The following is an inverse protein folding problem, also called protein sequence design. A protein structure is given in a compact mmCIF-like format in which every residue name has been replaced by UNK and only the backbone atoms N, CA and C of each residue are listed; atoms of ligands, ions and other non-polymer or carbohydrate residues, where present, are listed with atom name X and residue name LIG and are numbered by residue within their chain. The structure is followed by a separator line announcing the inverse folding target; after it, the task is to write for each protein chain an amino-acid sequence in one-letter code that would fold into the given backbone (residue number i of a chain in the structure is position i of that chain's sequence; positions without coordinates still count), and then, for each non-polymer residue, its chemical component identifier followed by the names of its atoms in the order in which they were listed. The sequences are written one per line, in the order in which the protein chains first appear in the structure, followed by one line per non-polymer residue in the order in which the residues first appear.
data_IF_954099532696
#
_entry.id   IF_954099532696
#
_cell.length_a   1.000
_cell.length_b   1.000
_cell.length_c   1.000
_cell.angle_alpha   90.00
_cell.angle_beta   90.00
_cell.angle_gamma   90.00
#
_symmetry.space_group_name_H-M   'P 1'
#
loop_
_entity.id
_entity.type
_entity.pdbx_description
1 polymer ?
#
# COMPACT_ATOMS: atom_id res chain seq x y z
N UNK A 1 -55.62 44.64 25.27
CA UNK A 1 -55.51 45.21 26.44
C UNK A 1 -54.51 44.84 27.47
N UNK A 2 -52.98 45.73 27.20
CA UNK A 2 -53.17 46.99 28.31
C UNK A 2 -53.47 46.85 29.82
N UNK A 3 -52.38 46.60 30.39
CA UNK A 3 -51.78 47.07 32.03
C UNK A 3 -50.68 47.60 31.78
N UNK A 4 -49.96 48.93 31.49
CA UNK A 4 -49.37 49.17 32.60
C UNK A 4 -48.65 49.47 33.95
N UNK A 5 -47.45 49.45 33.67
CA UNK A 5 -46.77 50.87 34.08
C UNK A 5 -47.05 50.60 36.16
N UNK A 6 -45.49 51.17 37.17
CA UNK A 6 -44.36 51.47 36.82
C UNK A 6 -44.05 51.27 38.18
N UNK A 7 -42.31 51.66 38.20
CA UNK A 7 -41.90 52.15 39.31
C UNK A 7 -39.95 51.92 39.49
N UNK A 8 -39.65 52.87 39.28
CA UNK A 8 -38.46 53.31 39.24
C UNK A 8 -38.09 53.08 40.86
N UNK A 9 -36.91 53.25 41.76
CA UNK A 9 -35.55 53.66 41.49
C UNK A 9 -34.30 53.47 42.08
N UNK A 10 -33.31 52.98 41.81
CA UNK A 10 -32.19 53.59 42.81
C UNK A 10 -31.57 53.38 44.51
N UNK A 11 -30.10 52.99 44.35
CA UNK A 11 -29.32 53.45 44.61
C UNK A 11 -27.79 52.61 44.74
N UNK A 12 -26.84 53.22 44.23
CA UNK A 12 -25.31 52.81 43.57
C UNK A 12 -24.40 51.85 45.02
N UNK A 13 -23.44 50.97 44.64
CA UNK A 13 -22.54 50.61 45.92
C UNK A 13 -21.34 50.71 44.44
N UNK A 14 -20.13 51.59 44.15
CA UNK A 14 -19.35 51.48 43.85
C UNK A 14 -18.23 50.23 44.64
N UNK A 15 -17.82 49.21 43.81
CA UNK A 15 -16.32 48.65 44.17
C UNK A 15 -15.47 48.54 43.21
N UNK A 16 -14.35 49.50 43.10
CA UNK A 16 -13.44 49.58 42.40
C UNK A 16 -12.44 48.47 42.95
N UNK A 17 -11.61 47.48 42.05
CA UNK A 17 -10.43 46.94 42.18
C UNK A 17 -10.26 45.73 41.49
N UNK A 18 -9.17 45.60 40.68
CA UNK A 18 -8.17 44.80 40.35
C UNK A 18 -8.89 44.18 39.27
N UNK A 19 -8.13 44.27 38.09
CA UNK A 19 -7.44 43.48 37.11
C UNK A 19 -6.99 41.79 37.76
N UNK A 20 -7.83 40.72 37.02
CA UNK A 20 -7.33 40.04 37.98
C UNK A 20 -7.55 38.97 36.44
N UNK A 21 -6.01 38.74 36.00
CA UNK A 21 -6.05 37.66 34.63
C UNK A 21 -6.54 36.41 35.17
N UNK A 22 -7.54 36.26 33.92
CA UNK A 22 -8.15 34.51 33.69
C UNK A 22 -6.94 33.82 34.24
N UNK A 23 -7.17 32.71 35.10
CA UNK A 23 -6.15 31.53 35.25
C UNK A 23 -6.15 30.89 34.24
N UNK A 24 -5.13 30.87 33.10
CA UNK A 24 -4.40 30.01 32.19
C UNK A 24 -4.62 29.09 32.46
N UNK A 25 -5.44 27.70 32.23
CA UNK A 25 -5.10 26.64 32.55
C UNK A 25 -4.01 25.87 31.46
N UNK A 26 -3.33 25.30 32.62
CA UNK A 26 -1.78 24.64 32.09
C UNK A 26 -2.27 23.85 30.49
N UNK A 27 -2.04 24.35 29.87
CA UNK A 27 -2.39 23.87 28.47
C UNK A 27 -1.13 22.47 28.54
N UNK A 28 -1.44 21.10 29.28
CA UNK A 28 -0.88 20.03 29.41
C UNK A 28 -1.16 19.96 28.04
N UNK A 29 -0.03 20.06 26.95
CA UNK A 29 0.36 19.79 25.62
C UNK A 29 -0.07 18.02 25.77
N UNK A 30 -0.60 17.27 24.89
CA UNK A 30 -0.99 16.18 25.24
C UNK A 30 0.18 16.48 24.49
N UNK A 31 0.86 14.84 25.21
CA UNK A 31 2.26 14.19 24.52
C UNK A 31 1.08 13.34 23.94
N UNK A 32 1.26 13.75 22.20
CA UNK A 32 0.87 12.97 21.04
C UNK A 32 1.52 11.52 21.19
N UNK A 33 0.85 10.53 21.89
CA UNK A 33 0.95 9.13 22.23
C UNK A 33 1.61 9.01 21.00
N UNK A 34 2.80 8.21 20.47
CA UNK A 34 3.44 8.07 18.93
C UNK A 34 2.27 7.41 18.97
N UNK A 35 1.71 7.56 18.09
CA UNK A 35 0.52 6.78 17.11
C UNK A 35 1.38 5.45 16.23
N UNK A 36 0.52 4.37 16.09
CA UNK A 36 1.53 3.29 15.23
C UNK A 36 2.43 3.59 14.40
N UNK A 37 3.18 3.74 14.31
CA UNK A 37 4.37 4.74 12.91
C UNK A 37 3.52 3.06 11.86
N UNK A 38 3.12 3.78 11.69
CA UNK A 38 2.87 3.03 9.66
C UNK A 38 4.37 2.66 9.22
N UNK A 39 4.62 1.37 9.07
CA UNK A 39 6.19 0.71 8.71
C UNK A 39 6.06 1.16 7.64
N UNK A 40 6.75 2.18 7.22
CA UNK A 40 7.14 2.65 6.00
C UNK A 40 8.36 1.33 5.25
N UNK A 41 8.00 1.66 3.68
CA UNK A 41 8.51 0.57 2.66
C UNK A 41 10.34 0.87 3.10
N UNK A 42 10.61 -0.20 3.09
CA UNK A 42 12.33 0.02 3.46
C UNK A 42 13.43 -0.22 2.42
N UNK A 43 14.29 0.81 1.51
CA UNK A 43 15.35 0.19 0.91
C UNK A 43 14.76 -1.00 -0.39
N UNK A 44 15.43 -1.56 -0.69
CA UNK A 44 15.04 -2.58 -1.75
C UNK A 44 15.38 -3.97 -1.51
N UNK A 45 14.79 -4.87 -2.27
CA UNK A 45 14.93 -6.19 -2.39
C UNK A 45 15.11 -7.15 -3.99
N UNK A 46 15.88 -8.34 -3.91
CA UNK A 46 16.13 -8.98 -4.69
C UNK A 46 15.49 -10.59 -4.41
N UNK A 47 14.59 -10.91 -4.98
CA UNK A 47 14.03 -12.54 -5.36
C UNK A 47 14.50 -13.00 -6.89
N UNK A 48 15.02 -14.59 -6.34
CA UNK A 48 15.51 -15.17 -7.17
C UNK A 48 14.83 -16.37 -7.62
N UNK A 49 15.05 -17.57 -8.26
CA UNK A 49 14.45 -18.36 -8.89
C UNK A 49 14.42 -19.31 -7.78
N UNK A 50 15.05 -19.33 -7.00
CA UNK A 50 15.26 -20.68 -5.26
C UNK A 50 13.60 -20.08 -4.57
N UNK A 51 12.99 -19.07 -4.34
CA UNK A 51 11.64 -18.77 -3.85
C UNK A 51 10.96 -18.52 -5.18
N UNK A 52 10.90 -19.22 -6.25
CA UNK A 52 10.07 -18.70 -7.36
C UNK A 52 8.99 -20.29 -7.64
N UNK A 53 7.86 -20.18 -8.02
CA UNK A 53 6.91 -21.28 -7.92
C UNK A 53 6.88 -21.31 -9.86
N UNK A 54 6.48 -22.86 -9.99
CA UNK A 54 6.03 -22.87 -10.89
C UNK A 54 4.83 -21.75 -11.56
N UNK A 55 4.64 -21.23 -12.51
CA UNK A 55 3.28 -20.59 -12.97
C UNK A 55 2.14 -21.77 -13.14
N UNK A 56 1.45 -21.57 -12.08
CA UNK A 56 -0.17 -22.33 -12.59
C UNK A 56 -0.74 -21.77 -13.52
N UNK A 57 -0.58 -22.69 -14.52
CA UNK A 57 -1.15 -22.21 -16.61
C UNK A 57 -1.98 -20.83 -16.19
N UNK A 58 -2.21 -19.97 -17.21
CA UNK A 58 -2.37 -18.47 -17.15
C UNK A 58 -4.03 -18.32 -17.15
N UNK A 59 -4.43 -18.09 -15.60
CA UNK A 59 -5.60 -18.39 -15.00
C UNK A 59 -6.31 -16.38 -15.52
N UNK A 60 -6.54 -16.61 -16.57
CA UNK A 60 -7.03 -15.09 -16.60
C UNK A 60 -6.36 -14.04 -17.20
N UNK A 61 -7.32 -13.35 -17.66
CA UNK A 61 -6.46 -12.30 -18.01
C UNK A 61 -5.71 -11.21 -17.20
N UNK A 62 -4.81 -10.73 -17.95
CA UNK A 62 -3.30 -9.92 -17.02
C UNK A 62 -3.79 -8.34 -16.67
N UNK A 63 -3.91 -7.86 -15.83
CA UNK A 63 -4.75 -6.47 -15.80
C UNK A 63 -3.18 -5.67 -15.62
N UNK A 64 -1.95 -6.09 -15.64
CA UNK A 64 -0.86 -5.26 -16.26
C UNK A 64 0.09 -6.50 -16.80
N UNK A 65 0.64 -6.00 -17.61
CA UNK A 65 1.49 -6.57 -18.89
C UNK A 65 2.84 -5.75 -19.60
N UNK A 66 4.03 -5.76 -18.46
CA UNK A 66 4.80 -4.93 -19.50
C UNK A 66 6.22 -6.05 -19.88
N UNK A 67 6.40 -6.08 -21.41
CA UNK A 67 7.31 -7.38 -21.61
C UNK A 67 6.58 -8.25 -21.09
N UNK A 68 7.55 -9.20 -20.91
CA UNK A 68 7.76 -10.66 -20.26
C UNK A 68 6.94 -10.62 -18.78
N UNK A 69 6.78 -9.32 -18.27
CA UNK A 69 6.76 -9.50 -16.60
C UNK A 69 5.11 -9.23 -16.40
N UNK A 70 4.52 -9.65 -15.64
CA UNK A 70 2.99 -8.90 -15.37
C UNK A 70 2.59 -9.80 -14.40
N UNK A 71 1.30 -8.85 -13.62
CA UNK A 71 0.68 -9.19 -12.44
C UNK A 71 -1.02 -9.59 -13.04
N UNK A 72 -1.28 -10.60 -12.47
CA UNK A 72 -3.15 -11.12 -12.82
C UNK A 72 -3.68 -10.90 -11.48
N UNK A 73 -5.08 -10.42 -11.61
CA UNK A 73 -5.98 -9.92 -11.27
C UNK A 73 -5.48 -8.98 -9.71
N UNK A 74 -4.61 -7.95 -10.28
CA UNK A 74 -4.35 -6.86 -9.37
C UNK A 74 -5.82 -6.17 -9.58
N UNK A 75 -6.31 -5.88 -10.67
CA UNK A 75 -7.87 -5.40 -10.34
C UNK A 75 -9.06 -5.55 -9.18
N UNK A 76 -8.91 -7.02 -9.14
CA UNK A 76 -9.61 -7.88 -8.59
C UNK A 76 -8.89 -7.79 -6.94
N UNK A 77 -7.65 -7.73 -6.68
CA UNK A 77 -6.97 -8.47 -5.74
C UNK A 77 -7.74 -9.42 -4.83
N UNK A 78 -6.95 -9.60 -3.54
CA UNK A 78 -7.18 -10.95 -2.98
C UNK A 78 -8.74 -10.23 -2.33
N UNK A 79 -9.90 -10.41 -2.81
CA UNK A 79 -11.12 -10.30 -2.04
C UNK A 79 -11.24 -11.41 -0.89
N UNK A 80 -11.84 -10.40 0.16
CA UNK A 80 -12.39 -11.90 1.15
C UNK A 80 -13.40 -13.02 0.41
N UNK A 81 -13.56 -13.81 0.87
CA UNK A 81 -14.26 -15.19 0.53
C UNK A 81 -15.79 -14.77 -0.11
N UNK A 82 -16.07 -13.60 0.71
CA UNK A 82 -17.68 -12.57 0.43
C UNK A 82 -17.23 -11.66 -0.36
N UNK A 83 -16.35 -11.55 -1.07
CA UNK A 83 -16.18 -10.40 -2.04
C UNK A 83 -15.70 -8.93 -1.76
N UNK A 84 -15.56 -8.94 -0.52
CA UNK A 84 -14.97 -7.56 -0.14
C UNK A 84 -13.47 -7.15 0.11
N UNK A 85 -13.26 -5.89 0.24
CA UNK A 85 -11.73 -5.40 -0.61
C UNK A 85 -11.25 -6.14 0.89
N UNK A 86 -9.79 -6.57 1.29
CA UNK A 86 -8.97 -7.01 2.49
C UNK A 86 -9.19 -5.88 3.65
N UNK A 87 -9.66 -6.12 4.96
CA UNK A 87 -9.70 -5.08 5.51
C UNK A 87 -8.29 -4.74 5.67
N UNK A 88 -8.09 -3.55 6.27
CA UNK A 88 -6.04 -3.35 7.29
C UNK A 88 -6.31 -3.98 8.11
N UNK A 89 -5.07 -4.75 8.61
CA UNK A 89 -4.33 -5.43 9.43
C UNK A 89 -4.80 -4.18 10.75
N UNK A 90 -4.56 -4.88 12.24
CA UNK A 90 -4.62 -4.02 13.64
C UNK A 90 -3.18 -3.12 13.41
N UNK A 91 -2.71 -2.87 12.24
CA UNK A 91 -1.42 -1.72 11.81
C UNK A 91 -1.75 -1.03 11.32
N UNK A 92 -3.33 -0.85 10.52
CA UNK A 92 -3.62 -0.04 9.47
C UNK A 92 -3.11 -0.23 7.99
N UNK A 93 -2.44 -1.46 8.13
CA UNK A 93 -1.70 -1.65 6.69
C UNK A 93 -3.10 -2.60 5.79
N UNK A 94 -3.14 -2.68 4.49
CA UNK A 94 -4.15 -3.58 3.61
C UNK A 94 -2.61 -4.15 3.10
N UNK A 95 -3.22 -5.24 2.46
CA UNK A 95 -1.95 -6.15 1.88
C UNK A 95 -3.15 -6.81 0.31
N UNK A 96 -2.37 -6.13 -0.40
CA UNK A 96 -2.76 -6.87 -2.09
C UNK A 96 -2.16 -8.29 -2.17
N UNK A 97 -2.83 -9.09 -1.89
CA UNK A 97 -1.57 -10.19 -2.41
C UNK A 97 -2.18 -10.48 -3.56
N UNK A 98 -1.22 -10.21 -4.92
CA UNK A 98 -1.48 -10.27 -6.07
C UNK A 98 0.49 -10.80 -6.56
N UNK A 99 0.42 -12.39 -7.30
CA UNK A 99 1.45 -12.85 -7.55
C UNK A 99 2.29 -11.98 -8.66
N UNK A 100 3.61 -11.76 -8.49
CA UNK A 100 4.55 -11.06 -9.67
C UNK A 100 4.87 -12.98 -10.60
N UNK A 101 4.37 -12.34 -11.45
CA UNK A 101 4.54 -13.31 -13.22
C UNK A 101 6.01 -12.84 -13.85
N UNK A 102 6.59 -13.41 -14.16
CA UNK A 102 7.99 -13.52 -15.30
C UNK A 102 8.02 -14.70 -15.72
N UNK A 103 8.43 -14.43 -17.16
CA UNK A 103 8.87 -15.68 -18.43
C UNK A 103 10.06 -16.40 -17.48
N UNK A 104 10.67 -17.49 -18.38
CA UNK A 104 12.02 -17.89 -18.10
C UNK A 104 12.57 -17.43 -18.78
N UNK A 105 13.95 -17.44 -17.43
CA UNK A 105 15.51 -16.37 -18.32
C UNK A 105 15.19 -15.29 -17.86
N UNK A 106 13.67 -14.42 -17.68
CA UNK A 106 13.98 -12.46 -17.77
C UNK A 106 13.94 -12.48 -16.27
N UNK A 107 14.47 -10.93 -16.18
CA UNK A 107 14.42 -10.36 -14.88
C UNK A 107 13.39 -9.29 -15.32
N UNK A 108 13.41 -8.53 -13.91
CA UNK A 108 12.76 -6.92 -13.47
C UNK A 108 12.65 -6.47 -12.33
N UNK A 109 12.75 -4.92 -12.88
CA UNK A 109 12.67 -4.70 -11.18
C UNK A 109 11.67 -3.47 -11.30
N UNK A 110 10.39 -4.02 -9.74
CA UNK A 110 9.04 -3.20 -9.82
C UNK A 110 9.91 -1.97 -8.90
N UNK A 111 9.39 -0.45 -9.09
CA UNK A 111 9.56 0.08 -7.85
C UNK A 111 8.43 1.23 -7.55
N UNK A 112 8.52 1.16 -6.42
CA UNK A 112 7.04 2.37 -6.12
C UNK A 112 7.79 3.76 -6.57
N UNK A 113 6.78 4.56 -7.17
CA UNK A 113 7.06 5.81 -7.63
C UNK A 113 7.17 6.75 -6.42
N UNK A 114 7.96 7.91 -6.60
CA UNK A 114 7.43 9.16 -5.91
C UNK A 114 6.15 9.89 -6.14
N UNK A 115 5.38 10.30 -5.24
CA UNK A 115 5.60 10.21 -3.86
C UNK A 115 5.03 8.63 -2.87
N UNK A 116 4.77 7.87 -3.06
CA UNK A 116 3.88 7.29 -3.31
C UNK A 116 5.11 5.81 -2.70
N UNK A 117 5.86 5.68 -1.97
CA UNK A 117 6.63 5.36 -1.29
C UNK A 117 6.51 5.23 0.45
N UNK A 118 5.67 6.71 0.41
CA UNK A 118 5.46 6.99 2.16
C UNK A 118 4.15 6.67 2.39
N UNK A 119 3.56 5.92 1.75
CA UNK A 119 2.25 4.99 2.10
C UNK A 119 1.96 3.48 1.22
N UNK A 120 2.85 3.08 0.47
CA UNK A 120 3.01 1.54 -0.30
C UNK A 120 4.24 1.42 -0.02
N UNK A 121 4.27 -0.33 0.02
CA UNK A 121 5.37 -1.14 -0.52
C UNK A 121 4.94 -2.39 -0.97
N UNK A 122 6.21 -2.64 -1.22
CA UNK A 122 5.85 -4.25 -2.14
C UNK A 122 6.60 -5.35 -0.83
N UNK A 123 5.82 -6.27 -0.99
CA UNK A 123 5.91 -7.18 -0.32
C UNK A 123 6.08 -8.45 -0.66
N UNK A 124 7.36 -9.47 -0.22
CA UNK A 124 7.73 -10.56 -0.89
C UNK A 124 7.06 -11.74 0.60
N UNK A 125 7.18 -13.07 -0.02
CA UNK A 125 6.99 -14.41 0.78
C UNK A 125 7.06 -14.03 2.02
N UNK A 126 8.42 -13.60 1.82
CA UNK A 126 9.81 -13.65 2.95
C UNK A 126 9.70 -11.91 3.62
N UNK A 127 9.17 -11.07 2.91
CA UNK A 127 9.51 -10.13 3.45
C UNK A 127 9.11 -8.92 4.45
N UNK A 128 9.50 -8.03 4.79
CA UNK A 128 8.95 -7.58 6.08
C UNK A 128 7.49 -6.70 6.13
N UNK A 129 6.78 -6.94 7.07
CA UNK A 129 5.36 -6.39 6.90
C UNK A 129 5.38 -4.86 6.83
N UNK A 130 6.47 -4.41 6.41
CA UNK A 130 6.22 -2.46 5.86
C UNK A 130 6.81 -2.61 4.52
N UNK A 131 7.10 -3.91 3.80
CA UNK A 131 7.61 -4.12 2.32
C UNK A 131 8.68 -2.93 1.88
N UNK A 132 9.29 -3.15 1.15
CA UNK A 132 10.06 -2.63 0.49
C UNK A 132 9.82 -1.51 -0.84
N UNK A 133 10.75 -0.50 -0.87
CA UNK A 133 10.04 0.72 -2.14
C UNK A 133 10.55 0.25 -3.93
N UNK A 134 11.24 -0.63 -3.61
CA UNK A 134 11.52 -1.80 -4.73
C UNK A 134 11.95 -2.91 -4.78
N UNK A 135 11.74 -3.91 -5.76
CA UNK A 135 12.10 -4.95 -5.77
C UNK A 135 12.81 -5.91 -7.12
N UNK A 136 13.42 -6.57 -6.87
CA UNK A 136 14.06 -7.15 -8.52
C UNK A 136 13.29 -8.71 -8.11
N UNK A 137 13.15 -9.21 -9.46
CA UNK A 137 13.03 -10.10 -9.88
C UNK A 137 14.06 -11.28 -10.83
N UNK A 138 14.07 -12.35 -10.43
CA UNK A 138 15.02 -13.01 -11.78
C UNK A 138 14.46 -14.58 -11.66
N UNK A 139 13.56 -14.97 -12.64
CA UNK A 139 12.87 -16.15 -12.89
C UNK A 139 14.49 -16.83 -13.47
N UNK A 140 13.79 -18.34 -12.83
CA UNK A 140 14.63 -19.49 -13.17
C UNK A 140 14.62 -19.78 -14.70
N UNK A 141 16.47 -20.27 -15.11
CA UNK A 141 16.45 -20.44 -16.21
C UNK A 141 15.45 -21.39 -17.11
N UNK A 142 15.64 -21.38 -18.43
CA UNK A 142 14.62 -22.90 -18.97
C UNK A 142 15.14 -24.06 -18.60
N UNK A 143 14.45 -24.69 -18.31
CA UNK A 143 15.05 -26.31 -17.59
C UNK A 143 15.19 -26.22 -16.41
N UNK A 144 14.96 -25.28 -15.83
CA UNK A 144 15.81 -25.37 -14.09
C UNK A 144 15.10 -26.49 -13.63
N UNK A 145 16.15 -27.07 -13.05
CA UNK A 145 15.47 -28.49 -11.90
C UNK A 145 14.18 -28.27 -10.92
N UNK A 146 14.12 -27.12 -10.60
CA UNK A 146 13.30 -26.54 -9.59
C UNK A 146 12.23 -26.19 -10.38
N UNK A 147 11.69 -25.75 -11.44
CA UNK A 147 10.57 -25.56 -11.86
C UNK A 147 10.41 -26.82 -13.25
N UNK A 148 11.07 -27.83 -13.44
CA UNK A 148 10.47 -28.78 -14.18
C UNK A 148 9.95 -29.88 -13.74
N UNK A 149 9.16 -30.83 -13.37
CA UNK A 149 8.72 -31.41 -12.46
C UNK A 149 8.75 -32.25 -13.72
N UNK A 150 8.96 -33.77 -13.38
CA UNK A 150 9.13 -35.18 -14.20
C UNK A 150 7.80 -35.51 -15.12
N UNK A 151 6.59 -34.68 -14.77
CA UNK A 151 5.24 -35.23 -14.97
C UNK A 151 4.54 -34.50 -15.97
N UNK A 152 4.96 -32.79 -15.42
CA UNK A 152 4.13 -31.45 -16.30
C UNK A 152 4.96 -30.69 -17.14
N UNK A 153 3.69 -30.40 -18.01
CA UNK A 153 4.86 -29.85 -19.15
C UNK A 153 5.73 -28.45 -18.75
N UNK A 154 6.62 -28.24 -19.51
CA UNK A 154 7.76 -27.43 -18.96
C UNK A 154 6.90 -25.89 -18.30
N UNK A 155 7.15 -24.93 -17.67
CA UNK A 155 6.35 -24.09 -17.55
C UNK A 155 6.81 -23.23 -18.32
N UNK A 156 6.11 -21.98 -18.73
CA UNK A 156 6.47 -20.93 -19.59
C UNK A 156 7.08 -19.63 -18.71
N UNK A 157 7.08 -19.31 -17.39
CA UNK A 157 7.33 -18.62 -16.34
C UNK A 157 7.08 -18.97 -15.18
N UNK A 158 7.44 -18.54 -14.48
CA UNK A 158 7.15 -18.66 -13.35
C UNK A 158 6.73 -17.44 -12.14
N UNK A 159 6.64 -17.46 -11.29
CA UNK A 159 5.91 -16.52 -10.03
C UNK A 159 6.04 -16.66 -8.43
N UNK A 160 6.12 -15.47 -8.08
CA UNK A 160 6.53 -15.31 -7.04
C UNK A 160 5.51 -14.51 -6.01
N UNK A 161 5.42 -15.52 -4.49
CA UNK A 161 3.89 -14.80 -3.61
C UNK A 161 4.69 -13.66 -3.11
N UNK A 162 3.43 -12.55 -2.96
CA UNK A 162 3.81 -11.41 -2.42
C UNK A 162 2.59 -10.38 -2.94
N UNK A 163 2.83 -8.96 -2.75
CA UNK A 163 2.21 -7.92 -3.83
C UNK A 163 2.37 -6.66 -2.74
N UNK A 164 1.26 -5.97 -3.26
CA UNK A 164 1.25 -4.59 -2.68
C UNK A 164 0.89 -4.03 -1.05
N UNK A 165 1.24 -3.29 -0.98
CA UNK A 165 0.88 -3.02 0.85
C UNK A 165 0.34 -1.58 0.56
N UNK A 166 -0.48 -1.03 0.94
CA UNK A 166 -0.74 0.58 1.52
C UNK A 166 -1.59 0.44 2.90
N UNK A 167 -0.69 1.73 3.37
CA UNK A 167 -0.32 2.44 5.18
C UNK A 167 -1.85 3.62 4.68
N UNK A 168 -2.26 3.55 6.46
CA UNK A 168 -3.03 4.28 6.59
C UNK A 168 -3.99 4.65 5.39
N UNK A 169 -4.39 3.59 4.25
CA UNK A 169 -5.23 3.96 3.08
C UNK A 169 -5.67 2.22 2.75
N UNK A 170 -6.68 1.98 2.31
CA UNK A 170 -7.22 0.79 1.39
C UNK A 170 -7.51 0.98 -0.07
N UNK A 171 -7.40 2.24 -0.59
CA UNK A 171 -7.23 2.39 -2.08
C UNK A 171 -6.17 3.13 -2.27
N UNK A 172 -5.93 2.78 -3.62
CA UNK A 172 -4.62 4.16 -4.55
C UNK A 172 -4.14 3.67 -5.93
N UNK A 173 -4.27 4.79 -6.42
CA UNK A 173 -3.60 4.54 -7.78
C UNK A 173 -2.16 4.82 -7.56
N UNK A 174 -1.44 3.59 -7.48
CA UNK A 174 -0.61 3.09 -7.39
C UNK A 174 0.82 3.48 -8.57
N UNK A 175 1.76 4.26 -8.36
CA UNK A 175 2.72 4.30 -9.43
C UNK A 175 3.99 3.71 -9.46
N UNK A 176 4.28 2.72 -10.41
CA UNK A 176 4.99 1.97 -10.61
C UNK A 176 6.00 2.40 -11.48
N UNK A 177 7.21 2.43 -11.77
CA UNK A 177 8.75 2.34 -12.21
C UNK A 177 8.94 1.09 -12.37
N UNK A 178 9.26 0.38 -13.35
CA UNK A 178 9.46 -0.61 -13.82
C UNK A 178 10.32 -0.77 -15.19
N UNK A 179 11.34 -1.75 -14.69
CA UNK A 179 12.35 -1.69 -15.96
C UNK A 179 12.61 -3.44 -16.20
N UNK A 180 13.17 -3.98 -17.33
CA UNK A 180 12.73 -5.15 -17.65
C UNK A 180 13.85 -5.82 -18.32
N UNK A 181 14.43 -6.50 -18.08
CA UNK A 181 16.21 -6.94 -18.15
C UNK A 181 16.79 -6.27 -17.85
N UNK A 182 17.89 -6.44 -19.10
CA UNK A 182 19.09 -5.14 -18.76
C UNK A 182 19.08 -3.92 -19.75
N UNK A 183 17.66 -3.72 -20.10
CA UNK A 183 16.81 -2.24 -20.87
C UNK A 183 16.76 -1.69 -20.05
N UNK A 184 17.66 -0.21 -20.33
CA UNK A 184 17.25 0.75 -19.33
C UNK A 184 16.36 1.64 -19.57
N UNK A 185 15.31 0.87 -20.19
CA UNK A 185 14.08 1.68 -20.44
C UNK A 185 13.31 1.90 -18.91
N UNK A 186 12.78 2.74 -18.28
CA UNK A 186 11.81 2.31 -17.37
C UNK A 186 10.00 3.29 -17.63
N UNK A 187 9.95 1.96 -18.01
CA UNK A 187 8.42 1.79 -18.34
C UNK A 187 7.62 2.63 -16.44
N UNK A 188 6.78 3.56 -16.89
CA UNK A 188 5.73 3.92 -15.81
C UNK A 188 4.26 3.84 -16.13
N UNK A 189 3.81 3.22 -14.94
CA UNK A 189 2.00 2.97 -14.87
C UNK A 189 1.75 3.08 -13.42
N UNK A 190 0.33 3.39 -13.48
CA UNK A 190 -0.36 3.31 -12.36
C UNK A 190 -1.20 2.12 -12.08
N UNK A 191 -1.10 1.77 -11.56
CA UNK A 191 -1.59 0.01 -10.77
C UNK A 191 -3.05 0.73 -9.72
N UNK A 192 -3.90 0.63 -9.79
CA UNK A 192 -5.27 0.29 -9.31
C UNK A 192 -5.19 -0.49 -8.28
N UNK A 193 -5.52 -0.36 -7.25
CA UNK A 193 -5.35 -1.40 -5.39
C UNK A 193 -6.72 -0.58 -5.12
N UNK A 194 -7.37 -1.49 -4.63
CA UNK A 194 -8.74 -1.41 -5.00
C UNK A 194 -9.26 0.11 -5.56
N UNK A 195 -8.56 0.96 -5.85
CA UNK A 195 -9.69 2.12 -6.70
C UNK A 195 -9.91 1.62 -8.38
N UNK A 196 -11.08 2.42 -8.91
CA UNK A 196 -11.33 1.97 -10.24
C UNK A 196 -10.14 2.22 -11.12
N UNK A 197 -10.82 2.31 -11.98
CA UNK A 197 -9.79 2.94 -13.39
C UNK A 197 -9.14 3.61 -12.76
N UNK A 198 -7.76 4.14 -13.23
CA UNK A 198 -6.04 5.56 -12.74
C UNK A 198 -6.99 6.21 -14.37
N UNK A 199 -6.98 7.42 -14.20
CA UNK A 199 -7.43 8.31 -14.87
C UNK A 199 -6.24 9.19 -15.38
#
# INVERSE_FOLDING_TARGET
MRFAATGLAVLAVLAVTGCAQAPEAPVRSASAEPGPVAPSPSGSASVGCDAARPDPEPTGIADLIIGPLSYGAAAEGIRTADGRPAAPGPDGIVFYKIGTRLALGASATVAIGDPARAYAGIRTEQGSDGGYSSVSYAACAPGDPRITGDDAPAPVGVWWVGGFLLSGRDSACLPLEITVGDDPTVHRVDLALPAGACG
#
